data_IF_454798207263
#
_entry.id   IF_454798207263
#
_cell.length_a   1.000
_cell.length_b   1.000
_cell.length_c   1.000
_cell.angle_alpha   90.00
_cell.angle_beta   90.00
_cell.angle_gamma   90.00
#
_symmetry.space_group_name_H-M   'P 1'
#
loop_
_entity.id
_entity.type
_entity.pdbx_description
1 polymer ?
#
# COMPACT_ATOMS: atom_id res chain seq x y z
N UNK A 1 -57.80 -21.43 35.34
CA UNK A 1 -55.99 -21.33 35.08
C UNK A 1 -55.56 -19.79 35.75
N UNK A 2 -54.46 -19.43 36.31
CA UNK A 2 -54.59 -18.04 36.57
C UNK A 2 -53.70 -17.97 35.98
N UNK A 3 -53.43 -16.08 35.35
CA UNK A 3 -52.92 -15.57 34.59
C UNK A 3 -51.51 -15.82 34.32
N UNK A 4 -50.99 -15.70 35.76
CA UNK A 4 -49.45 -16.13 35.99
C UNK A 4 -48.91 -17.18 35.79
N UNK A 5 -49.63 -18.34 35.64
CA UNK A 5 -49.11 -19.43 34.65
C UNK A 5 -49.35 -19.44 33.51
N UNK A 6 -50.06 -18.84 32.76
CA UNK A 6 -50.08 -18.10 31.25
C UNK A 6 -48.78 -18.01 30.95
N UNK A 7 -48.52 -16.51 31.39
CA UNK A 7 -47.60 -15.72 31.37
C UNK A 7 -46.53 -16.33 31.34
N UNK A 8 -46.02 -17.45 32.11
CA UNK A 8 -45.06 -18.40 32.41
C UNK A 8 -44.46 -19.58 31.44
N UNK A 9 -45.98 -19.76 30.98
CA UNK A 9 -45.88 -20.78 29.88
C UNK A 9 -45.28 -20.53 28.97
N UNK A 10 -46.05 -19.13 28.22
CA UNK A 10 -45.83 -17.93 27.05
C UNK A 10 -44.27 -17.79 26.96
N UNK A 11 -44.12 -17.18 28.34
CA UNK A 11 -41.97 -16.64 28.79
C UNK A 11 -41.56 -18.48 28.38
N UNK A 12 -41.51 -19.01 28.66
CA UNK A 12 -40.66 -20.15 29.03
C UNK A 12 -41.10 -20.93 27.21
N UNK A 13 -41.93 -21.01 26.51
CA UNK A 13 -41.85 -21.34 24.92
C UNK A 13 -41.37 -20.64 24.12
N UNK A 14 -41.48 -18.78 24.82
CA UNK A 14 -40.87 -18.18 23.92
C UNK A 14 -38.90 -17.93 24.16
N UNK A 15 -38.36 -18.55 25.31
CA UNK A 15 -37.27 -18.76 25.61
C UNK A 15 -36.96 -20.09 25.27
N UNK A 16 -37.54 -21.30 25.06
CA UNK A 16 -37.21 -22.40 24.54
C UNK A 16 -37.08 -22.09 22.97
N UNK A 17 -37.88 -21.67 21.93
CA UNK A 17 -37.78 -21.04 20.46
C UNK A 17 -36.88 -20.35 20.26
N UNK A 18 -36.18 -19.41 21.06
CA UNK A 18 -35.00 -18.60 21.16
C UNK A 18 -34.37 -19.28 20.81
N UNK A 19 -33.59 -20.15 21.96
CA UNK A 19 -32.59 -20.95 21.92
C UNK A 19 -32.50 -22.06 21.17
N UNK A 20 -33.65 -22.72 20.22
CA UNK A 20 -33.54 -23.36 19.61
C UNK A 20 -33.01 -22.47 18.21
N UNK A 21 -33.80 -21.88 17.68
CA UNK A 21 -33.23 -20.01 16.51
C UNK A 21 -31.91 -20.00 16.67
N UNK A 22 -31.44 -19.90 18.04
CA UNK A 22 -30.23 -19.56 17.90
C UNK A 22 -28.90 -21.15 17.86
N UNK A 23 -29.39 -22.29 18.16
CA UNK A 23 -28.58 -23.58 17.67
C UNK A 23 -28.95 -23.65 16.18
N UNK A 24 -30.14 -23.24 15.56
CA UNK A 24 -29.95 -23.57 14.27
C UNK A 24 -29.27 -22.31 13.19
N UNK A 25 -28.91 -21.53 13.70
CA UNK A 25 -28.22 -20.04 13.07
C UNK A 25 -26.78 -20.65 13.18
N UNK A 26 -26.68 -20.86 14.33
CA UNK A 26 -25.60 -21.75 14.98
C UNK A 26 -24.69 -22.51 13.95
N UNK A 27 -25.87 -23.55 13.64
CA UNK A 27 -25.61 -24.99 12.76
C UNK A 27 -24.93 -24.37 11.21
N UNK A 28 -26.21 -23.52 11.09
CA UNK A 28 -26.30 -23.31 9.28
C UNK A 28 -24.50 -21.93 9.23
N UNK A 29 -24.46 -21.40 10.53
CA UNK A 29 -23.31 -20.46 10.08
C UNK A 29 -22.19 -21.46 10.10
N UNK A 30 -22.10 -22.72 10.86
CA UNK A 30 -20.82 -23.80 10.84
C UNK A 30 -20.99 -24.37 9.62
N UNK A 31 -21.69 -24.74 9.06
CA UNK A 31 -22.18 -25.49 7.68
C UNK A 31 -21.36 -24.35 6.39
N UNK A 32 -21.90 -23.07 6.82
CA UNK A 32 -21.22 -22.29 5.59
C UNK A 32 -20.10 -21.77 5.87
N UNK A 33 -19.24 -21.65 6.76
CA UNK A 33 -17.81 -21.85 7.09
C UNK A 33 -17.19 -23.18 6.92
N UNK A 34 -17.76 -24.41 7.07
CA UNK A 34 -17.24 -25.83 6.60
C UNK A 34 -17.19 -25.94 5.02
N UNK A 35 -18.04 -24.73 4.03
CA UNK A 35 -18.49 -25.29 2.68
C UNK A 35 -16.92 -24.25 2.03
N UNK A 36 -17.23 -22.89 2.60
CA UNK A 36 -15.72 -22.63 2.56
C UNK A 36 -14.66 -22.85 2.43
N UNK A 37 -13.90 -23.64 3.56
CA UNK A 37 -13.15 -23.83 4.11
C UNK A 37 -12.82 -24.86 2.87
N UNK A 38 -13.34 -25.46 2.54
CA UNK A 38 -13.19 -26.51 1.31
C UNK A 38 -12.53 -25.77 -0.24
N UNK A 39 -13.47 -24.67 -0.16
CA UNK A 39 -13.04 -23.93 -1.69
C UNK A 39 -11.83 -22.71 -1.33
N UNK A 40 -10.98 -22.52 -0.33
CA UNK A 40 -10.52 -21.67 -0.35
C UNK A 40 -8.83 -22.18 1.31
N UNK A 41 -7.79 -22.52 0.46
CA UNK A 41 -6.55 -22.62 1.69
C UNK A 41 -6.13 -21.76 2.76
N UNK A 42 -6.69 -20.01 1.79
CA UNK A 42 -6.31 -19.23 2.83
C UNK A 42 -6.55 -18.65 4.27
N UNK A 43 -8.00 -19.36 4.53
CA UNK A 43 -8.64 -19.35 5.61
C UNK A 43 -8.38 -20.12 6.71
N UNK A 44 -7.38 -21.06 6.38
CA UNK A 44 -6.68 -21.58 7.85
C UNK A 44 -5.80 -20.67 8.56
N UNK A 45 -5.56 -19.56 7.85
CA UNK A 45 -4.72 -19.24 9.41
C UNK A 45 -5.43 -18.10 10.36
N UNK A 46 -6.75 -18.16 9.99
CA UNK A 46 -7.62 -17.04 10.82
C UNK A 46 -8.37 -18.11 11.87
N UNK A 47 -8.19 -19.25 11.60
CA UNK A 47 -8.96 -20.49 12.60
C UNK A 47 -9.07 -20.43 13.94
N UNK A 48 -7.68 -20.34 14.85
CA UNK A 48 -7.49 -20.12 16.34
C UNK A 48 -8.43 -19.43 16.90
N UNK A 49 -8.23 -18.10 16.50
CA UNK A 49 -9.30 -17.39 17.18
C UNK A 49 -10.60 -17.29 17.28
N UNK A 50 -11.39 -17.83 15.97
CA UNK A 50 -12.60 -18.10 15.74
C UNK A 50 -13.02 -19.56 16.13
N UNK A 51 -12.76 -20.83 16.33
CA UNK A 51 -12.73 -21.80 17.01
C UNK A 51 -13.00 -21.84 18.79
N UNK A 52 -11.70 -20.80 18.76
CA UNK A 52 -11.86 -20.67 20.51
C UNK A 52 -13.35 -19.97 20.99
N UNK A 53 -13.57 -18.59 19.99
CA UNK A 53 -14.89 -18.39 20.37
C UNK A 53 -16.30 -18.99 20.13
N UNK A 54 -16.50 -20.30 19.08
CA UNK A 54 -17.29 -20.65 19.27
C UNK A 54 -17.38 -22.14 19.98
N UNK A 55 -16.48 -22.18 20.67
CA UNK A 55 -16.27 -23.56 21.21
C UNK A 55 -17.36 -23.12 22.89
N UNK A 56 -18.53 -23.51 22.67
CA UNK A 56 -19.46 -22.98 23.52
C UNK A 56 -20.08 -24.06 24.86
N UNK A 57 -19.54 -25.32 23.73
CA UNK A 57 -19.30 -26.84 24.80
C UNK A 57 -18.36 -27.14 24.59
N UNK A 58 -17.59 -27.36 25.64
CA UNK A 58 -16.13 -28.08 25.48
C UNK A 58 -16.46 -30.03 24.97
N UNK A 59 -15.67 -29.61 23.99
CA UNK A 59 -15.01 -31.17 23.79
C UNK A 59 -13.45 -31.24 24.37
N UNK A 60 -12.97 -31.18 25.05
CA UNK A 60 -11.41 -31.55 25.09
C UNK A 60 -11.42 -32.97 25.01
N UNK A 61 -11.18 -33.14 23.71
CA UNK A 61 -10.33 -34.41 23.44
C UNK A 61 -9.31 -34.72 24.36
N UNK A 62 -9.20 -34.93 25.49
CA UNK A 62 -7.80 -35.93 25.39
C UNK A 62 -7.39 -37.09 25.17
N UNK A 63 -6.53 -36.77 23.95
CA UNK A 63 -5.99 -37.99 23.46
C UNK A 63 -5.22 -38.53 24.88
N UNK A 64 -5.78 -39.67 25.45
CA UNK A 64 -5.25 -40.57 26.13
C UNK A 64 -4.44 -41.67 24.88
N UNK A 65 -3.12 -42.03 24.83
CA UNK A 65 -2.51 -42.61 24.32
C UNK A 65 -1.78 -43.56 25.34
N UNK A 66 -2.53 -44.55 25.84
CA UNK A 66 -1.49 -44.95 27.13
C UNK A 66 -0.94 -46.67 26.71
N UNK A 67 0.58 -45.98 26.67
CA UNK A 67 1.92 -47.36 27.08
C UNK A 67 1.64 -47.98 25.29
N UNK A 68 2.84 -48.16 24.98
CA UNK A 68 4.11 -49.27 25.99
C UNK A 68 5.51 -48.59 25.72
N UNK A 69 6.18 -49.21 26.61
CA UNK A 69 7.79 -49.67 27.31
C UNK A 69 8.98 -48.35 26.85
N UNK A 70 9.65 -48.39 28.33
CA UNK A 70 10.80 -48.75 28.29
C UNK A 70 11.97 -47.30 28.36
N UNK A 71 12.12 -46.76 29.32
CA UNK A 71 13.54 -46.86 30.49
C UNK A 71 13.74 -45.45 31.03
N UNK A 72 13.50 -45.79 32.45
CA UNK A 72 14.66 -45.43 33.43
C UNK A 72 15.51 -43.86 33.38
N UNK A 73 15.05 -42.98 34.59
CA UNK A 73 15.65 -43.10 35.80
C UNK A 73 14.87 -42.03 36.86
N UNK A 74 14.81 -42.27 37.82
CA UNK A 74 15.35 -41.51 39.11
C UNK A 74 15.42 -39.97 38.73
N UNK A 75 14.73 -39.33 39.61
CA UNK A 75 15.01 -38.71 41.05
C UNK A 75 14.56 -37.88 41.55
N UNK A 76 13.82 -37.96 42.92
CA UNK A 76 13.66 -37.02 44.18
C UNK A 76 13.42 -35.63 44.29
N UNK A 77 12.51 -34.83 44.98
CA UNK A 77 11.99 -35.16 46.30
C UNK A 77 11.37 -34.10 47.12
N UNK A 78 10.56 -34.28 47.69
CA UNK A 78 9.86 -33.15 49.15
C UNK A 78 8.76 -32.42 48.63
N UNK A 79 7.90 -32.08 49.09
CA UNK A 79 6.98 -32.43 50.49
C UNK A 79 6.93 -31.06 51.05
N UNK A 80 6.07 -29.99 51.29
CA UNK A 80 5.36 -29.69 52.41
C UNK A 80 4.26 -28.97 52.46
N UNK A 81 3.16 -28.73 52.65
CA UNK A 81 2.02 -28.19 53.56
C UNK A 81 1.96 -26.76 53.76
N UNK A 82 0.47 -26.27 53.61
CA UNK A 82 0.18 -25.57 54.83
C UNK A 82 -1.36 -25.16 53.96
N UNK A 83 -2.26 -25.88 54.33
CA UNK A 83 -3.24 -25.48 54.60
C UNK A 83 -3.81 -24.81 56.06
N UNK A 84 -4.61 -24.14 56.01
CA UNK A 84 -5.27 -22.91 56.92
C UNK A 84 -6.50 -23.22 56.99
N UNK A 85 -7.44 -23.79 57.59
CA UNK A 85 -8.81 -23.60 57.71
C UNK A 85 -9.74 -22.45 58.26
N UNK A 86 -11.16 -22.13 58.05
CA UNK A 86 -11.50 -21.00 59.01
C UNK A 86 -12.13 -20.29 58.17
N UNK A 87 -13.15 -20.07 57.38
CA UNK A 87 -14.91 -20.29 58.20
C UNK A 87 -15.80 -20.45 57.43
N UNK A 88 -16.90 -21.19 57.29
CA UNK A 88 -18.09 -20.55 56.50
C UNK A 88 -19.06 -19.89 56.93
N UNK A 89 -18.85 -19.13 57.09
CA UNK A 89 -19.94 -18.12 57.31
C UNK A 89 -21.35 -18.00 55.63
N UNK A 90 -22.33 -18.63 55.69
CA UNK A 90 -23.53 -19.15 54.72
C UNK A 90 -24.15 -17.36 54.53
N UNK A 91 -23.66 -16.69 53.66
CA UNK A 91 -24.46 -15.91 53.10
C UNK A 91 -24.91 -16.26 51.30
N UNK A 92 -26.25 -16.44 51.14
CA UNK A 92 -26.77 -16.13 49.96
C UNK A 92 -26.51 -17.33 48.59
N UNK A 93 -26.88 -18.41 48.98
CA UNK A 93 -26.93 -19.08 47.26
C UNK A 93 -27.26 -18.12 45.84
N UNK A 94 -26.91 -16.94 45.37
CA UNK A 94 -26.94 -16.58 44.19
C UNK A 94 -27.18 -17.73 43.01
N UNK A 95 -28.56 -17.93 42.83
CA UNK A 95 -28.87 -19.42 41.70
C UNK A 95 -27.72 -19.13 40.37
N UNK A 96 -27.54 -20.48 40.17
CA UNK A 96 -26.42 -20.73 38.96
C UNK A 96 -27.24 -19.91 38.03
N UNK A 97 -28.46 -19.17 37.63
CA UNK A 97 -29.49 -18.96 36.62
C UNK A 97 -28.87 -17.32 36.53
N UNK A 98 -28.64 -17.17 38.28
CA UNK A 98 -28.16 -15.19 38.26
C UNK A 98 -26.75 -14.77 38.03
N UNK A 99 -25.94 -16.20 38.23
CA UNK A 99 -24.37 -16.17 37.66
C UNK A 99 -24.29 -16.22 35.90
N UNK A 100 -25.25 -17.02 35.62
CA UNK A 100 -25.63 -17.62 34.06
C UNK A 100 -25.98 -15.54 33.20
N UNK A 101 -26.89 -15.42 34.04
CA UNK A 101 -27.03 -13.84 33.49
C UNK A 101 -26.30 -12.61 33.63
N UNK A 102 -25.52 -12.78 34.85
CA UNK A 102 -24.71 -11.60 34.65
C UNK A 102 -23.42 -12.14 33.33
N UNK A 103 -22.96 -13.16 33.09
CA UNK A 103 -21.67 -13.58 32.80
C UNK A 103 -22.06 -13.38 30.83
N UNK A 104 -23.92 -13.68 30.86
CA UNK A 104 -24.43 -13.73 29.57
C UNK A 104 -24.74 -12.56 28.94
N UNK A 105 -24.67 -11.18 29.81
CA UNK A 105 -25.24 -9.78 29.69
C UNK A 105 -23.21 -9.34 29.60
N UNK A 106 -22.60 -9.96 30.38
CA UNK A 106 -20.78 -9.56 29.95
C UNK A 106 -20.56 -9.74 28.21
N UNK A 107 -20.54 -10.70 28.47
CA UNK A 107 -20.23 -11.42 27.12
C UNK A 107 -20.85 -10.99 25.59
N UNK A 108 -22.10 -10.96 25.96
CA UNK A 108 -23.42 -10.03 25.00
C UNK A 108 -22.96 -8.71 24.64
N UNK A 109 -22.64 -7.96 25.78
CA UNK A 109 -22.48 -6.40 25.82
C UNK A 109 -21.20 -6.26 25.19
N UNK A 110 -19.92 -7.34 25.08
CA UNK A 110 -18.94 -7.10 25.06
C UNK A 110 -18.90 -7.42 23.14
N UNK A 111 -19.56 -8.60 22.66
CA UNK A 111 -20.40 -9.34 21.20
C UNK A 111 -20.67 -8.20 20.47
N UNK A 112 -21.54 -6.85 21.05
CA UNK A 112 -22.73 -6.33 20.73
C UNK A 112 -21.75 -5.02 20.28
N UNK A 113 -20.61 -4.66 21.45
CA UNK A 113 -19.37 -3.75 21.34
C UNK A 113 -18.48 -4.00 19.98
N UNK A 114 -17.87 -5.09 19.96
CA UNK A 114 -17.19 -5.72 19.14
C UNK A 114 -17.88 -5.54 17.58
N UNK A 115 -19.22 -5.71 17.48
CA UNK A 115 -19.98 -5.67 16.07
C UNK A 115 -20.58 -4.42 16.43
N UNK A 116 -21.05 -3.69 16.82
CA UNK A 116 -21.29 -2.16 16.50
C UNK A 116 -20.34 -1.32 16.21
N UNK A 117 -18.98 -1.40 16.57
CA UNK A 117 -18.10 -0.37 16.49
C UNK A 117 -16.89 -1.00 15.09
N UNK A 118 -17.54 -2.56 14.86
CA UNK A 118 -15.86 -2.79 13.56
C UNK A 118 -17.05 -2.20 12.38
N UNK A 119 -18.55 -2.17 12.18
CA UNK A 119 -19.47 -2.14 11.24
C UNK A 119 -19.22 -0.94 10.47
N UNK A 120 -19.49 0.52 11.61
CA UNK A 120 -19.42 1.45 10.94
C UNK A 120 -18.39 2.54 10.35
N UNK A 121 -16.78 2.01 10.51
CA UNK A 121 -15.60 2.96 9.97
C UNK A 121 -15.16 2.01 9.01
N UNK A 122 -15.36 0.96 9.09
CA UNK A 122 -13.67 0.10 8.39
C UNK A 122 -14.71 0.25 6.70
N UNK A 123 -15.76 0.37 6.79
CA UNK A 123 -16.59 0.59 4.99
C UNK A 123 -16.49 1.62 4.32
N UNK A 124 -16.71 3.09 5.21
CA UNK A 124 -16.46 4.27 4.89
C UNK A 124 -14.65 4.57 4.34
N UNK A 125 -13.87 4.00 5.09
CA UNK A 125 -12.65 4.25 5.09
C UNK A 125 -12.04 3.31 3.69
N UNK A 126 -12.77 2.34 3.21
CA UNK A 126 -12.67 1.89 2.27
C UNK A 126 -12.79 1.62 1.17
N UNK A 127 -13.99 2.22 0.90
CA UNK A 127 -14.62 3.02 -0.19
C UNK A 127 -13.79 4.02 -0.54
N UNK A 128 -13.53 5.02 0.77
CA UNK A 128 -12.77 6.21 0.19
C UNK A 128 -11.24 6.11 -0.59
N UNK A 129 -10.41 4.80 0.13
CA UNK A 129 -9.50 4.27 -0.61
C UNK A 129 -9.09 3.67 -2.02
N UNK A 130 -10.40 3.10 -2.22
CA UNK A 130 -10.51 2.69 -3.50
C UNK A 130 -11.08 3.61 -4.59
N UNK A 131 -12.13 4.64 -4.33
CA UNK A 131 -12.30 5.78 -5.17
C UNK A 131 -10.68 6.53 -5.19
N UNK A 132 -10.15 7.02 -4.60
CA UNK A 132 -8.46 7.63 -4.75
C UNK A 132 -7.42 6.51 -5.53
N UNK A 133 -7.64 5.63 -5.28
CA UNK A 133 -6.90 4.95 -6.42
C UNK A 133 -7.14 5.23 -8.06
N UNK A 134 -8.81 4.67 -7.60
CA UNK A 134 -9.74 4.66 -8.78
C UNK A 134 -8.82 6.15 -9.82
N UNK A 135 -9.43 7.25 -9.12
CA UNK A 135 -8.67 8.65 -9.24
C UNK A 135 -7.18 8.80 -10.08
N UNK A 136 -6.58 8.08 -9.43
CA UNK A 136 -5.02 8.16 -9.66
C UNK A 136 -4.92 7.47 -10.87
N UNK A 137 -4.95 6.13 -10.66
CA UNK A 137 -5.39 4.89 -11.63
C UNK A 137 -5.94 4.95 -12.92
N UNK A 138 -6.87 5.93 -13.39
CA UNK A 138 -7.75 6.64 -14.61
C UNK A 138 -7.25 5.96 -15.56
N UNK A 139 -6.03 5.68 -16.06
CA UNK A 139 -5.41 5.68 -17.29
C UNK A 139 -4.86 3.94 -17.28
N UNK A 140 -4.78 3.33 -16.17
CA UNK A 140 -4.40 1.57 -15.82
C UNK A 140 -3.34 1.81 -14.96
N UNK A 141 -2.95 0.39 -15.02
CA UNK A 141 -2.14 -0.06 -14.09
C UNK A 141 -0.74 -0.44 -15.09
N UNK A 142 0.38 0.26 -15.20
CA UNK A 142 1.81 -0.29 -16.74
C UNK A 142 1.83 -1.80 -15.85
N UNK A 143 1.51 -2.12 -15.22
CA UNK A 143 2.57 -3.05 -14.29
C UNK A 143 1.91 -3.33 -13.07
N UNK A 144 1.69 -4.62 -12.65
CA UNK A 144 1.10 -5.11 -11.30
C UNK A 144 2.11 -5.94 -10.16
N UNK A 145 3.36 -5.57 -10.65
CA UNK A 145 4.22 -6.20 -9.68
C UNK A 145 4.07 -5.39 -8.87
N UNK A 146 3.70 -5.97 -7.34
CA UNK A 146 4.23 -5.42 -5.99
C UNK A 146 3.74 -4.17 -5.59
N UNK A 147 1.98 -3.72 -5.70
CA UNK A 147 1.78 -2.68 -5.92
C UNK A 147 1.68 -1.92 -4.45
N UNK A 148 2.27 -0.43 -3.87
CA UNK A 148 1.76 0.14 -2.88
C UNK A 148 0.70 1.60 -3.24
N UNK A 149 -0.39 1.87 -2.41
CA UNK A 149 -1.03 2.99 -2.44
C UNK A 149 -0.77 3.84 -1.30
N UNK A 150 0.22 5.07 -2.35
CA UNK A 150 -0.04 6.49 -1.21
C UNK A 150 -1.16 7.59 -1.11
N UNK A 151 -1.50 8.27 -0.49
CA UNK A 151 -2.26 9.30 -0.48
C UNK A 151 -2.19 10.05 -2.12
N UNK A 152 -1.38 10.24 -2.68
CA UNK A 152 -1.47 10.67 -4.24
C UNK A 152 -0.68 10.19 -4.98
N UNK A 153 -0.02 8.95 -4.88
CA UNK A 153 0.50 8.36 -5.87
C UNK A 153 0.57 6.94 -5.75
N UNK A 154 0.47 5.70 -6.41
CA UNK A 154 0.35 4.56 -6.34
C UNK A 154 2.04 4.24 -7.17
N UNK A 155 2.55 2.98 -6.50
CA UNK A 155 4.22 2.54 -7.05
C UNK A 155 3.47 1.13 -7.23
N UNK A 156 4.58 0.69 -8.28
CA UNK A 156 4.94 -0.90 -8.25
C UNK A 156 6.74 -1.08 -7.87
N UNK A 157 7.02 -1.38 -6.74
CA UNK A 157 7.83 -1.95 -6.26
C UNK A 157 8.70 -2.94 -6.60
N UNK A 158 10.03 -3.01 -6.82
CA UNK A 158 11.31 -3.95 -7.00
C UNK A 158 12.26 -4.45 -5.87
N UNK A 159 11.77 -5.71 -5.35
CA UNK A 159 12.10 -5.81 -4.33
C UNK A 159 13.72 -6.02 -4.70
N UNK A 160 14.04 -6.49 -5.60
CA UNK A 160 15.38 -7.17 -5.74
C UNK A 160 16.55 -5.56 -6.30
N UNK A 161 16.16 -4.86 -6.84
CA UNK A 161 16.84 -3.47 -7.53
C UNK A 161 16.27 -2.17 -6.39
N UNK A 162 15.66 -2.71 -5.20
CA UNK A 162 15.36 -1.85 -3.59
C UNK A 162 14.56 -0.22 -4.05
N UNK A 163 14.38 -0.22 -5.45
CA UNK A 163 13.58 1.01 -5.90
C UNK A 163 12.20 0.77 -6.84
N UNK A 164 11.19 1.93 -7.45
CA UNK A 164 10.45 1.34 -7.91
C UNK A 164 10.34 1.06 -9.29
N UNK A 165 9.65 0.00 -9.69
CA UNK A 165 9.51 -0.11 -11.15
C UNK A 165 9.21 0.87 -12.03
N UNK A 166 8.08 1.53 -11.32
CA UNK A 166 7.54 2.66 -11.73
C UNK A 166 6.31 3.87 -10.97
N UNK A 167 6.61 4.86 -10.93
CA UNK A 167 5.02 5.20 -9.78
C UNK A 167 4.28 6.45 -10.77
N UNK A 168 3.05 5.98 -10.43
CA UNK A 168 1.30 7.02 -11.15
C UNK A 168 1.83 8.21 -9.99
N UNK A 169 1.35 9.31 -10.23
CA UNK A 169 0.68 10.63 -9.61
C UNK A 169 0.07 11.26 -10.62
N UNK A 170 -1.11 11.61 -9.96
CA UNK A 170 -2.53 12.95 -10.35
C UNK A 170 -2.23 14.22 -9.71
N UNK A 171 -2.00 15.02 -10.64
CA UNK A 171 -1.58 16.45 -10.03
C UNK A 171 -2.34 17.40 -10.43
N UNK A 172 -3.17 17.87 -9.80
CA UNK A 172 -4.10 18.91 -9.76
C UNK A 172 -4.04 19.98 -9.84
N UNK A 173 -4.18 21.00 -10.29
CA UNK A 173 -3.96 22.95 -10.37
C UNK A 173 -4.25 23.43 -8.93
N UNK A 174 -5.13 22.95 -8.08
CA UNK A 174 -5.58 23.30 -6.72
C UNK A 174 -4.50 23.35 -6.22
N UNK A 175 -3.51 22.10 -5.73
CA UNK A 175 -2.59 21.85 -4.71
C UNK A 175 -1.37 22.51 -5.29
N UNK A 176 -1.51 22.71 -6.63
CA UNK A 176 -0.34 23.86 -6.86
C UNK A 176 -0.17 25.40 -6.78
N UNK A 177 -1.87 25.93 -6.51
CA UNK A 177 -1.63 27.03 -6.38
C UNK A 177 -1.80 27.56 -4.93
N UNK A 178 -1.83 26.72 -3.84
CA UNK A 178 -1.35 26.37 -2.70
C UNK A 178 -0.86 26.19 -1.96
N UNK A 179 -0.17 26.54 -0.73
CA UNK A 179 1.07 26.26 -0.02
C UNK A 179 0.91 26.34 0.94
N UNK A 180 0.73 25.27 2.04
CA UNK A 180 0.96 25.09 3.64
C UNK A 180 2.38 25.61 3.99
N UNK A 181 2.25 26.26 4.90
CA UNK A 181 3.78 26.56 5.62
C UNK A 181 4.32 25.71 6.14
N UNK A 182 3.70 24.70 6.44
CA UNK A 182 5.00 23.66 7.17
C UNK A 182 5.52 23.04 5.89
N UNK A 183 5.09 22.70 4.69
CA UNK A 183 5.80 22.31 3.84
C UNK A 183 7.06 22.85 3.42
N UNK A 184 7.58 24.32 3.33
CA UNK A 184 8.42 24.87 4.03
C UNK A 184 9.80 24.09 4.37
N UNK A 185 9.67 23.48 5.48
CA UNK A 185 10.81 22.98 6.09
C UNK A 185 10.46 21.64 5.77
N UNK A 186 11.66 21.20 4.99
CA UNK A 186 11.94 19.74 4.29
C UNK A 186 12.16 19.21 5.52
N UNK A 187 12.08 17.77 5.90
CA UNK A 187 12.83 16.62 6.53
C UNK A 187 14.14 16.15 6.32
N UNK A 188 15.30 16.47 6.98
CA UNK A 188 16.32 15.81 6.98
C UNK A 188 17.01 14.58 6.61
N UNK A 189 16.13 13.91 6.67
CA UNK A 189 16.12 12.30 6.11
C UNK A 189 15.32 11.89 5.11
N UNK A 190 15.28 10.65 4.71
CA UNK A 190 14.41 9.90 3.84
C UNK A 190 13.76 9.33 4.96
N UNK A 191 12.38 8.60 4.90
CA UNK A 191 11.42 7.93 5.37
C UNK A 191 11.31 6.76 5.31
N UNK A 192 11.84 5.66 6.38
CA UNK A 192 11.86 3.88 5.70
C UNK A 192 9.80 3.44 5.95
N UNK A 193 10.01 3.12 4.46
CA UNK A 193 8.27 2.35 4.75
C UNK A 193 7.89 1.09 5.65
N UNK A 194 7.19 1.15 6.20
CA UNK A 194 7.22 0.10 7.53
C UNK A 194 6.64 -1.42 7.03
N UNK A 195 5.64 -0.98 5.46
CA UNK A 195 5.23 -1.75 4.85
C UNK A 195 6.11 -2.71 4.06
N UNK A 196 7.34 -2.37 4.07
CA UNK A 196 8.78 -3.36 3.12
C UNK A 196 9.24 -3.51 4.26
N UNK A 197 9.89 -5.25 3.91
CA UNK A 197 10.47 -5.79 5.16
C UNK A 197 12.31 -4.92 4.74
N UNK A 198 12.78 -4.79 5.58
CA UNK A 198 14.20 -4.14 5.93
C UNK A 198 14.86 -4.74 5.06
N UNK A 199 14.84 -5.97 4.47
CA UNK A 199 15.83 -6.56 3.90
C UNK A 199 16.14 -6.09 2.33
N UNK A 200 14.21 -5.60 2.34
CA UNK A 200 14.32 -5.24 0.43
C UNK A 200 14.11 -3.67 0.31
N UNK A 201 14.53 -3.55 1.59
CA UNK A 201 14.37 -1.57 1.44
C UNK A 201 15.57 -1.14 1.82
N UNK A 202 15.98 0.42 0.76
CA UNK A 202 17.23 1.25 0.84
C UNK A 202 17.05 1.73 2.08
N UNK A 203 18.23 1.94 2.22
CA UNK A 203 18.27 3.29 3.78
C UNK A 203 19.33 4.19 3.50
N UNK A 204 19.06 5.10 4.86
CA UNK A 204 20.25 6.49 4.71
C UNK A 204 21.53 5.68 4.59
N UNK A 205 22.09 4.75 4.96
CA UNK A 205 23.63 4.19 4.66
C UNK A 205 23.81 4.11 3.31
N UNK A 206 23.53 3.53 2.29
CA UNK A 206 23.31 3.07 1.11
C UNK A 206 23.54 4.45 0.50
N UNK A 207 23.42 5.44 0.84
CA UNK A 207 23.73 6.85 0.23
C UNK A 207 24.45 7.47 0.76
N UNK A 208 25.12 7.50 1.96
CA UNK A 208 25.90 7.87 2.51
C UNK A 208 27.31 7.64 1.88
N UNK A 209 28.35 8.11 1.56
CA UNK A 209 30.10 7.93 1.04
C UNK A 209 29.17 7.29 -0.55
N UNK A 210 28.37 7.55 -1.19
CA UNK A 210 27.79 7.51 -2.52
C UNK A 210 28.18 8.88 -3.81
N UNK A 211 28.84 8.53 -4.76
CA UNK A 211 28.71 9.36 -5.63
C UNK A 211 26.84 10.20 -6.23
N UNK A 212 26.01 9.14 -5.84
CA UNK A 212 24.45 9.46 -6.09
C UNK A 212 23.96 9.92 -5.07
N UNK A 213 23.11 10.82 -5.46
CA UNK A 213 21.96 11.45 -4.69
C UNK A 213 20.78 10.92 -4.54
N UNK A 214 19.96 11.13 -3.65
CA UNK A 214 18.56 10.70 -3.63
C UNK A 214 17.61 11.15 -4.41
N UNK A 215 17.22 11.11 -5.56
CA UNK A 215 16.23 11.93 -6.39
C UNK A 215 14.80 10.96 -6.05
N UNK A 216 13.97 11.99 -6.32
CA UNK A 216 12.37 11.32 -6.16
C UNK A 216 11.90 11.69 -7.09
N UNK A 217 11.16 10.47 -7.70
CA UNK A 217 10.39 9.96 -8.70
C UNK A 217 9.12 10.96 -8.64
N UNK A 218 7.86 10.80 -7.66
CA UNK A 218 7.29 11.75 -7.48
C UNK A 218 8.25 12.89 -6.86
N UNK A 219 8.49 13.99 -7.24
CA UNK A 219 8.74 15.25 -6.68
C UNK A 219 7.32 16.21 -5.32
N UNK A 220 7.84 16.08 -3.87
CA UNK A 220 7.51 16.42 -2.88
C UNK A 220 6.67 18.16 -2.97
N UNK A 221 7.16 18.54 -4.22
CA UNK A 221 6.92 19.73 -4.35
C UNK A 221 5.40 19.99 -5.31
N UNK A 222 4.71 19.25 -5.86
CA UNK A 222 3.44 18.57 -6.50
C UNK A 222 2.37 18.78 -5.24
N UNK A 223 3.22 18.18 -4.04
CA UNK A 223 1.52 18.34 -3.04
C UNK A 223 1.71 19.10 -1.88
N UNK A 224 2.72 20.37 -2.16
CA UNK A 224 2.93 21.77 -1.59
C UNK A 224 1.90 22.02 -0.38
N UNK A 225 0.58 21.71 -0.73
CA UNK A 225 -0.76 22.13 0.09
C UNK A 225 -0.97 21.76 1.15
N UNK A 226 -0.18 19.95 1.32
CA UNK A 226 -0.44 19.10 2.42
C UNK A 226 0.79 18.65 2.82
N UNK A 227 0.87 18.85 4.62
CA UNK A 227 1.91 18.55 4.67
C UNK A 227 2.40 16.52 5.11
N UNK A 228 0.85 16.00 5.03
CA UNK A 228 1.00 14.39 4.80
C UNK A 228 1.80 13.90 3.36
N UNK A 229 0.92 14.78 2.61
CA UNK A 229 1.22 13.97 1.26
C UNK A 229 2.19 14.41 0.89
N UNK A 230 3.03 15.63 1.12
CA UNK A 230 4.25 16.11 1.01
C UNK A 230 5.27 15.29 1.76
N UNK A 231 5.32 14.46 3.04
CA UNK A 231 6.06 13.48 3.52
C UNK A 231 6.20 12.06 3.50
N UNK A 232 4.97 11.93 2.43
CA UNK A 232 4.88 10.45 2.06
C UNK A 232 5.47 10.40 0.63
N UNK A 233 6.31 11.46 -0.03
CA UNK A 233 6.75 11.67 -1.39
C UNK A 233 8.14 11.51 -0.87
N UNK A 234 9.08 11.62 1.01
CA UNK A 234 10.35 11.49 1.34
C UNK A 234 10.10 9.95 1.70
N UNK A 235 9.16 9.40 1.12
CA UNK A 235 9.69 7.59 1.70
C UNK A 235 10.47 6.86 0.73
N UNK A 236 11.37 5.82 1.41
CA UNK A 236 12.46 5.23 0.38
C UNK A 236 12.06 4.81 -0.87
N UNK A 237 10.42 4.05 -0.80
CA UNK A 237 10.15 3.38 -2.06
C UNK A 237 9.93 4.07 -3.66
N UNK A 238 9.94 5.81 -3.14
CA UNK A 238 9.85 6.84 -4.37
C UNK A 238 11.51 7.33 -4.09
N UNK A 239 12.08 6.55 -3.60
CA UNK A 239 13.55 7.52 -3.68
C UNK A 239 14.20 6.58 -5.06
N UNK A 240 15.34 7.44 -5.30
CA UNK A 240 16.07 7.07 -6.57
C UNK A 240 17.44 7.08 -6.93
N UNK A 241 18.56 6.66 -7.24
CA UNK A 241 19.96 6.99 -6.83
C UNK A 241 19.92 7.50 -8.65
N UNK A 242 20.41 9.25 -8.35
CA UNK A 242 20.15 9.88 -9.70
C UNK A 242 21.61 10.71 -9.20
N UNK A 243 22.03 11.19 -10.58
CA UNK A 243 23.48 12.01 -10.82
C UNK A 243 23.12 13.46 -10.32
N UNK A 244 23.75 13.85 -9.77
CA UNK A 244 23.75 15.34 -9.29
C UNK A 244 23.13 16.28 -10.14
N UNK A 245 24.20 16.32 -10.99
CA UNK A 245 24.48 17.48 -12.19
C UNK A 245 22.45 17.10 -12.88
N UNK A 246 22.30 15.83 -13.14
CA UNK A 246 20.84 15.44 -13.89
C UNK A 246 19.68 16.38 -12.81
N UNK A 247 19.83 16.09 -11.64
CA UNK A 247 18.58 16.06 -10.58
C UNK A 247 18.66 17.78 -10.74
N UNK A 248 19.50 18.26 -10.40
CA UNK A 248 19.28 20.34 -10.20
C UNK A 248 19.05 20.71 -11.56
N UNK A 249 19.43 19.90 -12.53
CA UNK A 249 19.26 20.64 -14.24
C UNK A 249 18.03 20.16 -15.04
N UNK A 250 18.45 19.16 -15.60
CA UNK A 250 16.57 18.88 -16.35
C UNK A 250 16.29 17.80 -15.84
N UNK A 251 16.16 17.39 -14.89
CA UNK A 251 15.22 16.68 -13.95
C UNK A 251 14.01 17.72 -13.39
N UNK A 252 15.27 18.64 -12.78
CA UNK A 252 14.15 19.81 -12.07
C UNK A 252 13.61 20.36 -13.31
N UNK A 253 13.62 20.54 -14.22
CA UNK A 253 13.26 21.11 -15.18
C UNK A 253 12.21 20.94 -15.96
N UNK A 254 12.24 19.36 -16.22
CA UNK A 254 11.09 18.48 -16.09
C UNK A 254 9.75 18.36 -15.25
N UNK A 255 10.66 18.52 -14.19
CA UNK A 255 9.26 18.49 -12.93
C UNK A 255 8.47 20.15 -13.06
N UNK A 256 9.07 20.62 -13.31
CA UNK A 256 8.55 22.13 -13.70
C UNK A 256 7.82 22.15 -14.54
N UNK A 257 8.43 21.90 -15.93
CA UNK A 257 7.33 21.51 -17.37
C UNK A 257 5.76 20.91 -17.10
N UNK A 258 5.94 19.76 -15.99
CA UNK A 258 5.10 18.99 -15.41
C UNK A 258 3.98 20.03 -15.11
N UNK A 259 4.37 20.47 -13.77
CA UNK A 259 3.51 21.49 -13.14
C UNK A 259 2.66 22.65 -14.00
N UNK A 260 3.50 23.09 -14.87
CA UNK A 260 2.59 23.98 -15.73
C UNK A 260 1.97 23.87 -16.69
N UNK A 261 2.22 22.21 -17.21
CA UNK A 261 0.98 21.08 -18.00
C UNK A 261 -0.20 21.03 -16.83
N UNK A 262 0.26 20.87 -15.85
CA UNK A 262 -0.76 20.62 -14.93
C UNK A 262 -1.82 22.27 -14.54
N UNK A 263 -1.25 23.14 -14.68
CA UNK A 263 -1.81 24.83 -14.26
C UNK A 263 -2.42 24.81 -15.60
N UNK A 264 -2.02 24.33 -17.05
CA UNK A 264 -2.85 24.68 -18.15
C UNK A 264 -4.05 23.75 -18.33
N UNK A 265 -3.73 22.30 -18.51
CA UNK A 265 -4.80 21.72 -18.49
C UNK A 265 -5.96 21.29 -17.10
N UNK A 266 -5.67 21.71 -16.21
CA UNK A 266 -6.57 21.66 -14.65
C UNK A 266 -5.87 20.47 -14.05
N UNK A 267 -5.74 19.38 -14.66
CA UNK A 267 -5.21 18.22 -14.55
C UNK A 267 -4.30 17.32 -15.58
N UNK A 268 -3.43 16.33 -14.80
CA UNK A 268 -2.06 16.27 -14.99
C UNK A 268 -2.00 14.30 -15.17
N UNK A 269 -1.71 13.42 -15.46
CA UNK A 269 -1.13 11.99 -14.89
C UNK A 269 0.05 11.63 -15.37
N UNK A 270 1.09 11.55 -14.45
CA UNK A 270 2.67 11.27 -14.85
C UNK A 270 2.80 10.01 -14.44
N UNK A 271 3.84 8.97 -14.63
CA UNK A 271 4.12 8.00 -15.02
C UNK A 271 5.78 7.74 -14.77
N UNK A 272 6.07 7.46 -13.95
CA UNK A 272 7.92 8.20 -13.62
C UNK A 272 8.33 6.39 -13.26
N UNK A 273 9.95 6.86 -14.05
CA UNK A 273 10.27 5.39 -13.16
C UNK A 273 11.81 5.23 -14.27
N UNK A 274 12.71 4.04 -13.08
CA UNK A 274 14.06 4.14 -13.99
C UNK A 274 13.81 2.94 -14.97
N UNK A 275 14.79 3.26 -15.60
CA UNK A 275 15.32 2.52 -17.11
C UNK A 275 16.80 1.75 -16.93
N UNK A 276 17.04 0.56 -17.20
CA UNK A 276 18.25 -0.07 -17.67
C UNK A 276 18.56 -0.73 -18.66
N UNK A 277 18.48 0.15 -19.82
CA UNK A 277 18.93 0.32 -21.22
C UNK A 277 20.24 -0.48 -21.68
N UNK A 278 20.17 -1.53 -22.73
CA UNK A 278 21.12 -2.31 -23.07
C UNK A 278 22.33 -1.38 -23.68
N UNK A 279 23.31 -1.76 -23.66
CA UNK A 279 24.75 -1.48 -23.84
C UNK A 279 25.38 -2.24 -24.85
N UNK A 280 25.30 -1.86 -25.66
CA UNK A 280 26.78 -2.80 -27.13
C UNK A 280 28.05 -2.82 -26.75
N UNK A 281 28.45 -4.44 -26.00
CA UNK A 281 29.75 -4.21 -25.87
C UNK A 281 30.67 -4.79 -26.79
N UNK A 282 30.27 -5.62 -27.58
CA UNK A 282 30.94 -5.99 -28.83
C UNK A 282 29.88 -6.25 -30.40
N UNK A 283 30.26 -6.03 -31.47
CA UNK A 283 29.26 -6.12 -33.13
C UNK A 283 28.10 -6.69 -32.96
N UNK A 284 28.00 -8.13 -31.54
CA UNK A 284 27.13 -8.90 -31.78
C UNK A 284 26.58 -9.04 -29.87
N UNK A 285 27.21 -8.36 -29.12
CA UNK A 285 26.62 -8.64 -28.20
C UNK A 285 26.20 -7.68 -27.01
N UNK A 286 24.91 -7.37 -26.88
CA UNK A 286 24.25 -6.77 -26.14
C UNK A 286 24.71 -6.91 -24.47
N UNK A 287 24.92 -6.06 -23.67
CA UNK A 287 24.33 -6.42 -22.40
C UNK A 287 24.28 -5.17 -21.05
N UNK A 288 23.03 -5.30 -20.44
CA UNK A 288 22.73 -4.14 -19.62
C UNK A 288 23.69 -4.05 -18.33
N UNK A 289 24.29 -2.86 -18.27
CA UNK A 289 25.14 -2.49 -17.27
C UNK A 289 24.83 -1.57 -16.71
N UNK A 290 24.85 -1.72 -15.18
CA UNK A 290 24.79 -1.06 -14.33
C UNK A 290 25.34 -0.71 -12.77
N UNK A 291 25.20 0.46 -12.24
CA UNK A 291 25.98 -0.04 -10.66
C UNK A 291 24.89 -0.17 -9.40
N UNK A 292 25.92 -0.93 -9.01
CA UNK A 292 24.97 -1.34 -7.04
C UNK A 292 25.39 -0.50 -6.21
N UNK A 293 24.89 0.02 -5.07
CA UNK A 293 25.22 0.98 -4.17
C UNK A 293 25.06 0.45 -2.71
N UNK A 294 26.15 0.87 -2.30
CA UNK A 294 25.59 0.54 -0.53
C UNK A 294 25.50 -0.81 -0.21
N UNK A 295 25.36 -1.12 1.58
CA UNK A 295 25.45 -2.91 1.32
C UNK A 295 24.13 -3.31 0.97
N UNK A 296 23.09 -2.61 1.00
CA UNK A 296 21.97 -3.13 0.68
C UNK A 296 21.95 -3.56 -1.07
N UNK A 297 23.25 -3.16 -1.99
CA UNK A 297 22.93 -3.27 -3.02
C UNK A 297 21.77 -2.73 -4.06
N UNK A 298 21.92 -1.59 -3.89
CA UNK A 298 20.55 -0.55 -4.64
C UNK A 298 20.62 0.11 -5.76
N UNK A 299 20.17 -0.78 -6.66
CA UNK A 299 20.71 -0.51 -8.39
C UNK A 299 20.40 1.13 -8.20
N UNK A 300 21.45 1.50 -9.49
CA UNK A 300 21.51 2.79 -9.88
C UNK A 300 21.00 2.89 -11.24
N UNK A 301 19.66 3.30 -11.91
CA UNK A 301 19.39 3.18 -13.18
C UNK A 301 20.32 4.08 -14.00
N UNK A 302 20.25 3.18 -15.44
CA UNK A 302 20.81 4.26 -16.48
C UNK A 302 20.29 5.15 -17.35
N UNK A 303 18.66 5.24 -17.26
CA UNK A 303 18.00 6.89 -17.59
C UNK A 303 16.71 6.59 -16.60
N UNK A 304 16.04 7.62 -16.81
CA UNK A 304 14.63 7.48 -15.85
C UNK A 304 13.63 8.02 -17.42
N UNK A 305 12.61 7.73 -17.20
CA UNK A 305 11.73 7.63 -18.10
C UNK A 305 10.51 8.80 -17.21
N UNK A 306 9.88 9.41 -18.32
CA UNK A 306 8.43 10.22 -17.54
C UNK A 306 7.94 10.20 -18.44
N UNK A 307 6.21 9.78 -18.77
CA UNK A 307 5.35 9.74 -19.37
C UNK A 307 3.93 10.61 -18.79
N UNK A 308 4.12 11.44 -19.59
CA UNK A 308 2.84 12.26 -19.26
C UNK A 308 1.43 12.31 -19.95
N UNK A 309 0.23 12.51 -19.05
CA UNK A 309 -0.81 11.93 -19.75
C UNK A 309 -1.62 13.44 -19.60
N UNK A 310 -2.18 14.29 -20.20
CA UNK A 310 -3.30 15.75 -20.33
C UNK A 310 -4.41 15.39 -21.12
N UNK A 311 -5.29 15.46 -19.87
CA UNK A 311 -6.70 14.94 -20.41
C UNK A 311 -6.76 16.59 -21.34
N UNK A 312 -7.54 16.32 -22.25
CA UNK A 312 -7.86 16.99 -23.28
C UNK A 312 -9.36 17.40 -23.56
N UNK A 313 -10.30 18.41 -23.09
CA UNK A 313 -11.51 18.25 -23.28
C UNK A 313 -11.79 18.38 -24.34
N UNK A 314 -11.24 18.71 -25.53
CA UNK A 314 -11.76 19.13 -26.57
C UNK A 314 -12.03 18.48 -28.10
N UNK A 315 -13.32 18.47 -28.22
CA UNK A 315 -13.72 17.61 -29.14
C UNK A 315 -13.57 16.44 -29.56
N UNK A 316 -13.58 15.56 -28.30
CA UNK A 316 -13.38 13.96 -28.72
C UNK A 316 -12.04 13.97 -29.36
N UNK A 317 -10.93 14.55 -28.94
CA UNK A 317 -9.62 13.71 -29.17
C UNK A 317 -9.40 12.94 -28.22
N UNK A 318 -8.70 11.87 -27.88
CA UNK A 318 -7.88 10.73 -27.08
C UNK A 318 -7.30 12.07 -25.93
N UNK A 319 -7.01 11.70 -24.84
CA UNK A 319 -5.48 11.93 -24.45
C UNK A 319 -4.35 12.29 -24.70
N UNK A 320 -4.29 13.30 -24.58
CA UNK A 320 -2.49 13.89 -25.49
C UNK A 320 -1.42 13.10 -24.45
N UNK A 321 -0.58 12.12 -24.93
CA UNK A 321 0.61 11.82 -24.24
C UNK A 321 1.67 12.56 -24.84
N UNK A 322 2.93 12.41 -23.81
CA UNK A 322 4.23 12.99 -23.93
C UNK A 322 4.53 12.06 -23.53
N UNK A 323 6.03 11.55 -24.09
CA UNK A 323 7.40 10.82 -23.12
C UNK A 323 8.56 11.35 -23.50
N UNK A 324 9.04 11.22 -22.24
CA UNK A 324 10.84 11.72 -22.38
C UNK A 324 11.28 10.26 -21.01
N UNK A 325 13.11 10.18 -22.22
CA UNK A 325 13.81 9.30 -21.28
C UNK A 325 15.14 10.25 -21.31
N UNK A 326 15.48 10.42 -20.30
CA UNK A 326 16.56 11.37 -19.70
C UNK A 326 17.83 10.30 -19.14
N UNK A 327 18.83 10.06 -19.52
CA UNK A 327 19.97 9.47 -18.92
C UNK A 327 20.40 9.84 -17.69
N UNK A 328 21.06 8.96 -16.88
CA UNK A 328 21.12 9.12 -15.11
C UNK A 328 22.90 9.94 -15.17
N UNK A 329 23.26 10.44 -16.04
CA UNK A 329 24.40 11.09 -15.82
C UNK A 329 24.74 12.84 -16.19
N UNK A 330 25.63 13.56 -15.77
CA UNK A 330 25.66 15.08 -16.36
C UNK A 330 25.68 15.34 -17.64
N UNK A 331 24.41 15.72 -18.07
CA UNK A 331 24.10 16.27 -18.53
C UNK A 331 24.07 18.21 -19.28
N UNK A 332 24.72 18.36 -20.75
CA UNK A 332 24.68 19.66 -21.14
C UNK A 332 23.44 20.93 -20.15
N UNK A 333 23.90 21.74 -19.66
CA UNK A 333 22.75 22.64 -19.08
C UNK A 333 21.91 23.33 -19.69
N UNK A 334 22.18 23.35 -21.18
CA UNK A 334 21.61 24.19 -22.03
C UNK A 334 20.39 23.50 -23.23
N UNK A 335 20.78 21.98 -23.01
CA UNK A 335 19.99 21.29 -23.83
C UNK A 335 18.53 21.24 -23.50
N UNK A 336 17.58 21.68 -24.75
CA UNK A 336 16.66 21.48 -24.51
C UNK A 336 15.69 20.56 -24.49
N UNK A 337 14.67 20.67 -23.52
CA UNK A 337 13.55 19.29 -22.94
C UNK A 337 13.41 18.69 -24.15
N UNK A 338 12.75 19.05 -25.41
CA UNK A 338 12.55 18.65 -26.43
C UNK A 338 13.61 17.15 -26.78
N UNK A 339 14.68 17.64 -27.00
CA UNK A 339 16.06 16.45 -27.28
C UNK A 339 16.17 15.28 -26.41
N UNK A 340 14.81 15.24 -25.20
CA UNK A 340 14.39 14.17 -24.46
C UNK A 340 13.65 13.39 -24.47
N UNK A 341 12.52 13.95 -25.80
CA UNK A 341 11.18 13.50 -25.75
C UNK A 341 11.37 11.80 -26.59
N UNK A 342 11.08 10.90 -26.55
CA UNK A 342 10.97 9.78 -27.05
C UNK A 342 9.66 8.98 -27.22
N UNK A 343 8.95 8.04 -28.07
CA UNK A 343 8.07 7.51 -28.19
C UNK A 343 7.86 6.17 -27.09
N UNK A 344 6.69 6.37 -26.76
CA UNK A 344 5.75 5.70 -25.29
C UNK A 344 6.56 4.60 -25.60
N UNK A 345 6.11 3.72 -27.06
CA UNK A 345 6.29 2.61 -27.20
C UNK A 345 8.12 2.06 -27.08
N UNK A 346 8.83 2.68 -27.35
CA UNK A 346 9.78 2.64 -26.65
C UNK A 346 9.81 2.43 -25.18
N UNK A 347 9.61 3.57 -24.67
CA UNK A 347 9.54 3.25 -22.78
C UNK A 347 9.39 1.94 -23.49
N UNK A 348 7.52 1.66 -23.40
CA UNK A 348 7.08 0.79 -22.82
C UNK A 348 8.01 -0.93 -23.07
N UNK A 349 8.63 -0.98 -24.47
CA UNK A 349 9.54 -2.06 -24.53
C UNK A 349 10.78 -2.14 -23.24
N UNK A 350 11.40 -1.05 -23.29
CA UNK A 350 12.42 -1.13 -22.56
C UNK A 350 12.13 -1.25 -20.84
N UNK A 351 10.76 -0.85 -20.37
CA UNK A 351 10.75 -0.70 -19.00
C UNK A 351 10.02 -1.79 -18.76
N UNK A 352 9.22 -2.70 -19.57
CA UNK A 352 8.59 -3.98 -19.47
C UNK A 352 7.11 -3.09 -18.99
N UNK A 353 6.12 -2.49 -19.27
CA UNK A 353 5.25 -1.69 -18.98
C UNK A 353 4.47 -1.48 -19.96
N UNK A 354 3.21 -1.39 -19.99
CA UNK A 354 2.41 -0.78 -20.64
C UNK A 354 1.33 0.23 -20.60
N UNK A 355 0.95 1.63 -20.79
CA UNK A 355 0.51 2.66 -20.70
C UNK A 355 -0.71 2.56 -21.86
N UNK A 356 -1.31 3.68 -21.11
CA UNK A 356 -2.77 3.67 -21.85
C UNK A 356 -2.33 4.27 -23.56
N UNK A 357 -3.02 3.30 -24.34
CA UNK A 357 -3.03 3.71 -25.74
C UNK A 357 -3.77 5.13 -26.17
N UNK A 358 -3.44 5.75 -26.03
CA UNK A 358 -3.63 7.59 -26.69
C UNK A 358 -3.24 8.34 -27.38
N UNK A 359 -3.51 9.62 -27.60
CA UNK A 359 -2.98 10.25 -28.78
C UNK A 359 -1.60 10.47 -28.50
N UNK A 360 -0.57 10.05 -28.88
CA UNK A 360 0.97 10.77 -28.62
C UNK A 360 0.53 11.96 -29.68
N UNK A 361 1.49 13.08 -28.67
CA UNK A 361 2.13 14.24 -29.62
C UNK A 361 3.02 13.95 -30.45
N UNK A 362 2.79 13.83 -31.73
CA UNK A 362 3.85 13.93 -32.95
C UNK A 362 4.68 14.65 -32.85
N UNK A 363 6.07 14.64 -33.25
CA UNK A 363 7.44 15.51 -33.28
C UNK A 363 6.61 16.80 -33.83
N UNK A 364 6.75 17.97 -33.70
CA UNK A 364 6.35 18.81 -34.83
C UNK A 364 4.90 19.59 -34.28
N UNK A 365 4.73 19.77 -33.58
CA UNK A 365 3.27 21.50 -34.16
C UNK A 365 3.64 22.24 -32.11
N UNK A 366 4.35 22.74 -32.23
CA UNK A 366 5.15 23.73 -31.94
C UNK A 366 5.61 24.70 -33.11
N UNK A 367 4.89 25.65 -33.73
CA UNK A 367 5.38 27.03 -34.71
C UNK A 367 6.63 26.94 -34.43
N UNK A 368 7.86 26.86 -34.85
CA UNK A 368 8.73 27.52 -34.69
C UNK A 368 8.35 28.59 -35.36
N UNK A 369 8.66 29.95 -35.25
CA UNK A 369 9.00 31.21 -35.15
C UNK A 369 10.37 30.77 -35.78
N UNK A 370 11.20 30.59 -37.20
CA UNK A 370 12.29 31.02 -36.93
C UNK A 370 12.83 31.93 -36.70
N UNK A 371 13.51 32.43 -35.96
CA UNK A 371 14.19 33.59 -35.82
C UNK A 371 14.41 34.18 -37.60
N UNK A 372 13.96 35.26 -37.77
CA UNK A 372 13.96 36.43 -38.86
C UNK A 372 15.27 36.36 -38.93
N UNK A 373 16.17 36.18 -40.32
CA UNK A 373 17.35 37.11 -40.18
C UNK A 373 17.73 38.66 -40.42
N UNK A 374 16.52 39.14 -39.95
CA UNK A 374 16.69 40.67 -39.43
C UNK A 374 17.36 40.76 -38.12
N UNK A 375 17.52 39.76 -37.41
CA UNK A 375 17.84 40.04 -35.88
C UNK A 375 19.38 39.78 -35.42
N UNK A 376 19.97 39.51 -36.92
CA UNK A 376 21.79 39.45 -36.59
C UNK A 376 22.38 40.73 -36.95
N UNK A 377 21.38 41.92 -37.12
CA UNK A 377 22.55 43.20 -37.13
C UNK A 377 22.09 44.39 -36.25
N UNK A 378 22.46 44.30 -34.91
CA UNK A 378 22.87 45.17 -34.43
C UNK A 378 23.99 44.59 -32.98
#
# INVERSE_FOLDING_TARGET
MSIYVIATFCAATGATFFVLGAMVQQDISYRKIKAIMVTDPYVFQCRKHIFSALALFGRYATTSIVGNENEKRNSLEGATNRKRSIDLQDTGSVSLFEQFVLWSRTKAFNVIMFMTFSVGQQAGDKYKAIEHVAGIMKYGFPGMDEIRVYKNFVLSYDRRNRIAHWVCEHINKDCLLLRDPKTLNKPNSYIPDNSISPIFSATMRDFRNSDWVGGHLVSPQNYKCDMEKFMEAYKFPNIVPIDRGLKNNIWLRLENYVRELALKFDSVYVYTGPLFMPQRITFRNWSVRHHVMGMNTVAVPTHFFKVIICDQNFDGAGPMMEGFVVPNANVDTEMELRSFLSDIRDIEHFAGLKFYDGQQRDKIDMVVNVPSMTDLQD
#
